data_IF_687019820569
#
_entry.id   IF_687019820569
#
_cell.length_a   1.000
_cell.length_b   1.000
_cell.length_c   1.000
_cell.angle_alpha   90.00
_cell.angle_beta   90.00
_cell.angle_gamma   90.00
#
_symmetry.space_group_name_H-M   'P 1'
#
loop_
_entity.id
_entity.type
_entity.pdbx_description
1 polymer ?
#
# COMPACT_ATOMS: atom_id res chain seq x y z
N UNK A 1 13.29 5.29 6.08
CA UNK A 1 11.85 6.22 6.46
C UNK A 1 11.64 5.68 7.51
N UNK A 2 11.67 5.44 8.36
CA UNK A 2 11.71 5.50 10.07
C UNK A 2 11.67 6.78 10.26
N UNK A 3 12.70 7.51 10.00
CA UNK A 3 13.12 8.84 10.13
C UNK A 3 12.02 9.61 9.86
N UNK A 4 10.83 9.49 8.95
CA UNK A 4 10.12 11.10 9.17
C UNK A 4 8.56 10.60 9.42
N UNK A 5 8.32 9.25 9.73
CA UNK A 5 7.32 8.90 10.29
C UNK A 5 7.16 9.96 12.54
N UNK A 6 8.34 10.46 12.41
CA UNK A 6 8.47 11.26 13.71
C UNK A 6 7.44 12.58 13.73
N UNK A 7 6.44 12.25 14.90
CA UNK A 7 5.62 13.75 14.69
C UNK A 7 6.53 14.77 14.66
N UNK A 8 7.73 14.88 14.88
CA UNK A 8 8.46 16.17 15.56
C UNK A 8 8.91 16.77 13.94
N UNK A 9 9.19 15.81 12.89
CA UNK A 9 9.70 16.39 11.59
C UNK A 9 8.23 16.63 10.57
N UNK A 10 7.13 16.08 10.91
CA UNK A 10 6.45 16.77 10.10
C UNK A 10 5.45 18.13 10.82
N UNK A 11 5.81 17.96 12.10
CA UNK A 11 5.63 19.65 12.59
C UNK A 11 6.55 20.70 12.55
N UNK A 12 7.84 20.57 12.27
CA UNK A 12 8.56 21.07 11.66
C UNK A 12 8.49 21.73 10.72
N UNK A 13 8.26 20.53 9.25
CA UNK A 13 7.93 21.05 8.31
C UNK A 13 6.89 21.95 8.24
N UNK A 14 5.43 21.83 9.09
CA UNK A 14 4.55 22.22 8.93
C UNK A 14 4.78 24.09 9.52
N UNK A 15 5.93 24.00 10.63
CA UNK A 15 6.21 25.30 11.43
C UNK A 15 7.17 25.77 9.76
N UNK A 16 8.11 25.32 9.33
CA UNK A 16 8.91 26.35 7.81
C UNK A 16 7.97 26.84 7.17
N UNK A 17 7.35 25.95 6.45
CA UNK A 17 6.01 26.30 5.48
C UNK A 17 5.24 27.79 5.71
N UNK A 18 5.16 27.52 7.51
CA UNK A 18 4.26 29.46 8.22
C UNK A 18 4.94 30.15 8.32
N UNK A 19 6.43 29.71 8.44
CA UNK A 19 7.18 30.81 8.44
C UNK A 19 7.91 31.70 6.93
N UNK A 20 8.03 30.20 6.09
CA UNK A 20 8.58 31.06 4.49
C UNK A 20 8.16 29.89 4.05
N UNK A 21 7.16 30.22 2.69
CA UNK A 21 6.75 28.94 2.08
C UNK A 21 8.32 28.54 0.94
N UNK A 22 9.11 29.55 0.60
CA UNK A 22 10.06 29.57 -0.05
C UNK A 22 11.10 28.14 0.27
N UNK A 23 11.33 28.70 1.06
CA UNK A 23 12.60 27.69 2.02
C UNK A 23 12.25 26.75 2.31
N UNK A 24 10.73 26.44 2.55
CA UNK A 24 9.60 24.86 2.82
C UNK A 24 9.92 24.39 1.91
N UNK A 25 9.80 24.92 0.04
CA UNK A 25 9.64 24.28 -0.94
C UNK A 25 11.32 23.75 -1.20
N UNK A 26 12.31 24.77 -0.91
CA UNK A 26 13.66 24.23 -1.54
C UNK A 26 13.64 23.16 -0.47
N UNK A 27 13.77 22.87 0.77
CA UNK A 27 14.18 22.01 1.59
C UNK A 27 12.96 20.84 1.49
N UNK A 28 11.93 20.66 0.66
CA UNK A 28 11.09 19.88 0.64
C UNK A 28 11.38 19.32 -0.57
N UNK A 29 11.92 19.93 -1.74
CA UNK A 29 12.79 19.60 -3.04
C UNK A 29 14.16 18.91 -2.74
N UNK A 30 14.63 19.40 -1.81
CA UNK A 30 16.65 18.62 -1.40
C UNK A 30 15.73 17.23 -1.05
N UNK A 31 15.36 17.10 0.22
CA UNK A 31 14.88 16.28 0.65
C UNK A 31 14.57 14.14 -0.09
N UNK A 32 13.59 15.37 -1.01
CA UNK A 32 13.45 14.34 -2.47
C UNK A 32 14.03 13.99 -2.95
N UNK A 33 15.33 14.50 -3.56
CA UNK A 33 16.48 13.88 -4.35
C UNK A 33 17.06 13.43 -3.27
N UNK A 34 17.52 13.68 -2.22
CA UNK A 34 17.88 13.10 -1.23
C UNK A 34 17.50 11.13 -1.42
N UNK A 35 16.10 11.17 -0.99
CA UNK A 35 15.51 10.00 -1.05
C UNK A 35 15.17 9.16 -2.83
N UNK A 36 15.55 9.96 -3.49
CA UNK A 36 14.82 9.67 -4.82
C UNK A 36 16.86 8.75 -5.67
N UNK A 37 17.80 8.88 -4.74
CA UNK A 37 19.07 8.73 -4.90
C UNK A 37 18.98 7.53 -3.90
N UNK A 38 19.24 7.82 -2.86
CA UNK A 38 18.04 6.44 -1.91
C UNK A 38 17.52 5.19 -3.01
N UNK A 39 16.72 5.56 -3.46
CA UNK A 39 15.65 4.51 -3.55
C UNK A 39 17.01 4.42 -5.04
N UNK A 40 17.39 4.69 -5.76
CA UNK A 40 18.26 4.42 -6.56
C UNK A 40 19.34 3.37 -6.15
N UNK A 41 20.33 3.82 -5.09
CA UNK A 41 21.00 3.28 -4.47
C UNK A 41 20.84 2.08 -3.82
N UNK A 42 19.44 1.98 -3.26
CA UNK A 42 18.92 0.66 -2.13
C UNK A 42 18.91 -0.41 -3.41
N UNK A 43 18.04 -0.11 -5.15
CA UNK A 43 18.15 -0.75 -5.83
C UNK A 43 19.27 -1.36 -6.47
N UNK A 44 20.28 -0.44 -6.23
CA UNK A 44 21.73 -0.65 -7.40
C UNK A 44 22.49 -1.43 -6.16
N UNK A 45 22.09 -1.56 -4.94
CA UNK A 45 23.10 -2.81 -3.87
C UNK A 45 22.06 -4.03 -3.82
N UNK A 46 20.72 -4.12 -4.21
CA UNK A 46 19.88 -5.49 -4.29
C UNK A 46 20.35 -5.69 -5.63
N UNK A 47 20.96 -5.49 -6.74
CA UNK A 47 20.88 -5.73 -7.90
C UNK A 47 22.37 -6.79 -7.94
N UNK A 48 23.14 -5.65 -7.25
CA UNK A 48 25.04 -6.72 -7.03
C UNK A 48 24.66 -7.51 -5.89
N UNK A 49 24.05 -7.33 -5.31
CA UNK A 49 23.46 -8.36 -3.84
C UNK A 49 23.33 -9.64 -4.63
N UNK A 50 22.59 -9.80 -5.64
CA UNK A 50 21.63 -10.78 -6.39
C UNK A 50 21.75 -11.22 -7.51
N UNK A 51 22.46 -10.58 -8.14
CA UNK A 51 22.75 -10.73 -9.83
C UNK A 51 23.63 -12.14 -9.88
N UNK A 52 24.86 -12.03 -8.97
CA UNK A 52 25.30 -13.29 -9.39
C UNK A 52 25.03 -14.91 -9.37
N UNK A 53 23.48 -14.51 -8.32
CA UNK A 53 22.60 -16.26 -8.04
C UNK A 53 21.46 -16.30 -8.84
N UNK A 54 20.80 -14.91 -9.25
CA UNK A 54 19.66 -14.63 -9.67
C UNK A 54 19.23 -13.59 -11.19
N UNK A 55 20.24 -13.68 -11.94
CA UNK A 55 20.85 -12.12 -12.84
C UNK A 55 19.73 -11.39 -12.50
N UNK A 56 19.81 -10.39 -13.63
CA UNK A 56 19.43 -8.70 -13.20
C UNK A 56 17.86 -8.98 -13.10
N UNK A 57 17.68 -8.52 -11.90
CA UNK A 57 16.18 -8.73 -11.65
C UNK A 57 15.81 -6.76 -11.46
N UNK A 58 14.66 -6.68 -11.76
CA UNK A 58 13.56 -5.45 -11.95
C UNK A 58 12.95 -5.36 -10.31
N UNK A 59 13.18 -5.23 -9.14
CA UNK A 59 12.76 -5.20 -8.06
C UNK A 59 11.38 -4.29 -8.29
N UNK A 60 11.63 -3.22 -9.40
CA UNK A 60 10.68 -2.19 -9.14
C UNK A 60 9.51 -2.35 -10.23
N UNK A 61 9.44 -3.66 -11.17
CA UNK A 61 8.45 -4.07 -12.14
C UNK A 61 6.92 -4.09 -11.92
N UNK A 62 6.23 -3.18 -12.50
CA UNK A 62 4.77 -3.85 -12.09
C UNK A 62 4.47 -5.02 -12.91
N UNK A 63 3.59 -6.14 -12.29
CA UNK A 63 2.96 -7.07 -12.94
C UNK A 63 1.35 -6.45 -13.07
N UNK A 64 1.22 -7.23 -14.02
CA UNK A 64 -0.72 -7.46 -14.19
C UNK A 64 -1.23 -8.40 -14.17
N UNK A 65 -1.81 -8.37 -13.33
CA UNK A 65 -2.55 -9.95 -13.13
C UNK A 65 -4.12 -9.77 -12.63
N UNK A 66 -4.75 -10.95 -12.74
CA UNK A 66 -6.02 -11.25 -12.17
C UNK A 66 -6.01 -10.94 -10.71
N UNK A 67 -7.08 -10.19 -9.97
CA UNK A 67 -7.71 -10.12 -8.69
C UNK A 67 -7.42 -10.89 -8.08
N UNK A 68 -8.21 -12.07 -8.66
CA UNK A 68 -8.74 -13.66 -7.94
C UNK A 68 -7.39 -14.17 -8.04
N UNK A 69 -6.21 -14.35 -8.62
CA UNK A 69 -4.91 -14.56 -8.03
C UNK A 69 -4.30 -14.27 -6.48
N UNK A 70 -5.09 -13.04 -5.90
CA UNK A 70 -4.43 -12.52 -5.28
C UNK A 70 -5.46 -13.27 -3.55
N UNK A 71 -5.47 -14.75 -3.30
CA UNK A 71 -6.38 -14.98 -2.23
C UNK A 71 -6.39 -14.76 -0.92
N UNK A 72 -4.54 -14.70 -0.28
CA UNK A 72 -4.35 -14.11 0.78
C UNK A 72 -3.55 -13.20 0.89
N UNK A 73 -4.20 -12.70 2.10
CA UNK A 73 -3.14 -11.71 3.45
C UNK A 73 -1.95 -12.45 4.00
N UNK A 74 -1.03 -11.90 3.96
CA UNK A 74 0.29 -12.30 4.82
C UNK A 74 0.16 -11.76 6.43
N UNK A 75 -0.23 -12.55 7.19
CA UNK A 75 -0.41 -12.07 9.16
C UNK A 75 0.77 -11.70 9.59
N UNK A 76 1.86 -11.91 9.35
CA UNK A 76 3.11 -11.36 9.60
C UNK A 76 3.74 -10.41 9.39
N UNK A 77 2.88 -8.90 9.69
CA UNK A 77 3.08 -7.69 9.29
C UNK A 77 4.29 -7.23 10.00
N UNK A 78 5.33 -7.38 10.77
CA UNK A 78 6.62 -7.13 11.64
C UNK A 78 7.12 -7.50 10.70
N UNK A 79 7.46 -7.92 9.83
CA UNK A 79 8.56 -8.34 8.47
C UNK A 79 8.76 -7.44 7.59
N UNK A 80 7.27 -6.11 7.68
CA UNK A 80 7.30 -5.77 6.90
C UNK A 80 7.40 -4.57 7.02
N UNK A 81 8.21 -3.54 8.17
CA UNK A 81 8.98 -2.42 7.76
C UNK A 81 9.61 -2.43 6.24
N UNK A 82 8.75 -1.14 5.93
CA UNK A 82 9.04 -0.68 4.29
C UNK A 82 11.14 -1.00 4.58
N UNK A 83 11.71 -1.90 4.51
CA UNK A 83 13.14 -2.16 4.30
C UNK A 83 13.68 -2.93 2.93
N UNK A 84 13.83 -1.61 1.87
CA UNK A 84 13.99 -1.63 0.69
C UNK A 84 15.75 -2.50 0.57
N UNK A 85 16.28 -2.40 1.08
CA UNK A 85 17.65 -3.27 0.96
C UNK A 85 17.11 -5.09 1.24
N UNK A 86 15.63 -5.26 1.64
CA UNK A 86 15.95 -7.27 1.72
C UNK A 86 14.74 -7.21 1.08
N UNK A 87 14.91 -7.67 -0.51
CA UNK A 87 13.35 -7.82 -0.98
C UNK A 87 13.41 -9.31 -1.14
N UNK A 88 14.24 -9.80 -1.01
CA UNK A 88 14.38 -11.34 -1.36
C UNK A 88 14.46 -12.34 0.10
N UNK A 89 13.60 -13.09 0.44
CA UNK A 89 13.93 -13.15 2.26
C UNK A 89 13.93 -14.89 2.37
N UNK A 90 14.20 -15.72 2.77
CA UNK A 90 14.37 -17.13 3.14
C UNK A 90 13.49 -16.97 4.50
N UNK A 91 13.43 -18.24 4.67
CA UNK A 91 12.41 -18.41 6.32
C UNK A 91 10.90 -18.78 5.63
N UNK A 92 9.80 -18.76 7.36
CA UNK A 92 8.95 -19.32 7.15
C UNK A 92 7.53 -18.20 7.34
N UNK A 93 8.36 -16.84 6.83
CA UNK A 93 7.45 -16.17 7.14
C UNK A 93 5.73 -15.84 5.82
N UNK A 94 6.16 -17.08 5.29
CA UNK A 94 5.15 -17.29 4.02
C UNK A 94 3.90 -18.35 4.81
N UNK A 95 4.18 -19.16 5.76
CA UNK A 95 3.33 -19.73 6.50
C UNK A 95 2.03 -19.30 6.54
N UNK A 96 2.33 -18.26 7.65
CA UNK A 96 1.55 -17.26 8.52
C UNK A 96 0.21 -16.97 7.52
N UNK A 97 -0.50 -16.88 6.90
CA UNK A 97 -1.38 -16.36 6.01
C UNK A 97 -3.12 -16.33 6.07
N UNK A 98 -3.88 -15.21 5.97
CA UNK A 98 -5.19 -15.78 6.31
C UNK A 98 -6.04 -15.32 5.03
N UNK A 99 -7.21 -15.56 4.52
CA UNK A 99 -8.27 -15.18 3.61
C UNK A 99 -8.22 -13.84 3.35
N UNK A 100 -7.95 -13.11 2.21
CA UNK A 100 -7.97 -11.87 1.95
C UNK A 100 -9.81 -11.19 2.35
N UNK A 101 -10.61 -12.00 2.48
CA UNK A 101 -11.98 -12.36 2.54
C UNK A 101 -12.48 -11.88 4.18
N UNK A 102 -11.32 -11.86 4.54
CA UNK A 102 -11.62 -11.57 6.06
C UNK A 102 -11.00 -9.86 6.42
N UNK A 103 -10.86 -9.27 5.68
CA UNK A 103 -10.82 -7.46 5.65
C UNK A 103 -11.45 -7.10 5.99
N UNK A 104 -12.29 -6.69 6.80
CA UNK A 104 -13.19 -5.59 7.22
C UNK A 104 -13.76 -4.88 6.14
N UNK A 105 -12.72 -4.02 5.49
CA UNK A 105 -13.15 -3.17 4.21
C UNK A 105 -13.58 -3.87 3.34
N UNK A 106 -12.87 -5.06 3.13
CA UNK A 106 -13.32 -5.99 1.75
C UNK A 106 -14.87 -6.34 1.80
N UNK A 107 -15.16 -6.75 3.35
CA UNK A 107 -16.86 -7.22 3.55
C UNK A 107 -17.38 -6.08 3.41
N UNK A 108 -17.21 -5.08 3.85
CA UNK A 108 -17.85 -3.84 3.78
C UNK A 108 -18.06 -3.40 2.34
N UNK A 109 -16.99 -2.91 1.30
CA UNK A 109 -17.03 -2.51 -0.16
C UNK A 109 -18.23 -3.49 -0.72
N UNK A 110 -18.33 -5.14 -0.21
CA UNK A 110 -19.22 -6.01 -0.73
C UNK A 110 -20.47 -5.48 -0.11
N UNK A 111 -20.53 -5.54 0.70
CA UNK A 111 -22.03 -4.94 1.63
C UNK A 111 -22.54 -3.45 0.96
N UNK A 112 -21.66 -2.91 0.66
CA UNK A 112 -22.03 -1.49 0.83
C UNK A 112 -22.37 -1.92 -1.03
N UNK A 113 -21.79 -2.13 -1.81
CA UNK A 113 -21.67 -1.88 -3.06
C UNK A 113 -22.43 -3.39 -4.40
N UNK A 114 -22.28 -4.73 -3.92
CA UNK A 114 -22.61 -5.58 -4.31
C UNK A 114 -24.27 -6.39 -3.90
N UNK A 115 -24.31 -6.04 -2.06
CA UNK A 115 -25.51 -6.38 -1.84
C UNK A 115 -26.37 -4.73 -1.37
N UNK A 116 -26.00 -3.59 -1.86
CA UNK A 116 -26.78 -2.50 -1.93
C UNK A 116 -27.03 -1.80 -0.18
N UNK A 117 -26.60 -2.37 0.54
CA UNK A 117 -26.30 -1.84 1.61
C UNK A 117 -25.84 -0.24 2.01
N UNK A 118 -26.12 0.75 3.00
CA UNK A 118 -26.01 1.87 3.75
C UNK A 118 -24.58 1.22 4.21
N UNK A 119 -23.48 2.40 4.28
CA UNK A 119 -22.44 2.25 5.38
C UNK A 119 -22.58 2.11 6.60
N UNK A 120 -23.46 2.85 7.27
CA UNK A 120 -24.51 2.50 8.89
C UNK A 120 -24.34 1.40 9.15
N UNK A 121 -24.70 0.06 8.02
CA UNK A 121 -25.00 -1.13 8.04
C UNK A 121 -24.02 -2.45 7.78
N UNK A 122 -22.86 -1.64 7.68
CA UNK A 122 -21.55 -2.28 7.22
C UNK A 122 -20.76 -2.29 8.73
N UNK A 123 -19.84 -3.17 9.25
CA UNK A 123 -19.34 -3.57 10.36
C UNK A 123 -18.64 -2.83 10.85
N UNK A 124 -17.97 -1.82 9.48
CA UNK A 124 -16.49 -0.59 9.59
C UNK A 124 -16.92 0.29 10.48
N UNK A 125 -18.34 0.72 9.99
CA UNK A 125 -19.04 2.03 10.12
C UNK A 125 -19.43 2.19 11.89
N UNK A 126 -19.45 1.16 12.41
CA UNK A 126 -19.56 1.52 14.14
C UNK A 126 -18.12 1.20 14.68
N UNK A 127 -16.91 1.44 14.02
CA UNK A 127 -15.52 1.08 14.06
C UNK A 127 -14.88 1.99 14.93
N UNK A 128 -15.57 3.16 16.07
CA UNK A 128 -15.18 4.19 16.49
C UNK A 128 -14.87 4.02 18.01
N UNK A 129 -13.63 4.74 18.69
CA UNK A 129 -12.96 4.10 20.05
C UNK A 129 -14.07 4.15 21.22
N UNK A 130 -15.08 4.84 20.89
CA UNK A 130 -16.10 5.30 22.10
C UNK A 130 -17.09 4.41 22.37
N UNK A 131 -17.09 3.46 21.34
CA UNK A 131 -17.87 1.70 21.50
C UNK A 131 -17.01 0.64 21.98
N UNK A 132 -15.93 0.94 21.99
CA UNK A 132 -14.94 -0.66 22.31
C UNK A 132 -14.80 -0.83 23.77
N UNK A 133 -14.81 -2.40 23.79
CA UNK A 133 -14.43 -2.81 25.27
C UNK A 133 -12.85 -2.51 25.78
N UNK A 134 -12.99 -1.96 27.11
CA UNK A 134 -11.81 -1.58 27.34
C UNK A 134 -10.15 -2.98 27.00
N UNK A 135 -9.61 -2.65 26.18
CA UNK A 135 -8.37 -3.91 26.44
C UNK A 135 -8.45 -4.49 24.70
N UNK A 136 -9.67 -4.02 23.82
CA UNK A 136 -9.68 -4.61 22.39
C UNK A 136 -8.69 -3.63 21.76
N UNK A 137 -7.18 -4.46 20.87
CA UNK A 137 -6.53 -3.35 20.18
C UNK A 137 -7.17 -3.86 18.71
N UNK A 138 -8.09 -3.71 18.69
CA UNK A 138 -9.02 -3.52 17.15
C UNK A 138 -8.71 -2.07 16.42
N UNK A 139 -8.52 -1.88 15.21
CA UNK A 139 -8.29 -0.90 14.68
C UNK A 139 -9.15 -0.06 14.56
N UNK A 140 -9.46 1.09 14.62
CA UNK A 140 -10.69 2.52 14.92
C UNK A 140 -10.32 3.33 14.37
N UNK A 141 -11.53 4.44 13.95
CA UNK A 141 -11.46 5.40 13.13
C UNK A 141 -11.28 6.70 14.65
N UNK A 142 -10.44 7.77 14.46
CA UNK A 142 -10.33 8.40 15.41
C UNK A 142 -11.30 9.47 15.86
N UNK A 143 -12.68 9.36 14.82
CA UNK A 143 -13.44 10.70 15.00
C UNK A 143 -14.75 10.01 14.17
N UNK A 144 -16.11 10.68 14.03
CA UNK A 144 -17.03 9.93 13.41
C UNK A 144 -16.46 10.98 12.07
N UNK A 145 -16.32 12.13 12.14
CA UNK A 145 -15.66 13.19 10.64
C UNK A 145 -14.51 11.86 10.32
N UNK A 146 -13.81 11.56 10.13
CA UNK A 146 -12.47 10.74 10.11
C UNK A 146 -13.13 9.45 8.90
N UNK A 147 -13.98 8.95 9.96
CA UNK A 147 -15.01 7.62 9.56
C UNK A 147 -16.16 8.60 8.55
N UNK A 148 -16.27 9.03 8.19
CA UNK A 148 -17.42 9.65 7.15
C UNK A 148 -16.17 10.10 6.10
N UNK A 149 -15.79 11.10 6.00
CA UNK A 149 -13.91 11.22 5.37
C UNK A 149 -13.45 10.19 4.51
N UNK A 150 -13.64 8.74 5.40
CA UNK A 150 -12.95 7.78 4.84
C UNK A 150 -13.55 6.96 3.71
N UNK A 151 -15.07 6.85 4.26
CA UNK A 151 -16.58 6.24 3.79
C UNK A 151 -16.40 6.73 2.41
N UNK A 152 -16.65 8.23 2.42
CA UNK A 152 -16.65 8.87 0.76
C UNK A 152 -15.37 8.90 0.45
N UNK A 153 -14.63 8.74 0.87
CA UNK A 153 -13.20 8.12 -0.46
C UNK A 153 -13.11 7.15 -0.63
N UNK A 154 -13.85 6.20 -0.73
CA UNK A 154 -14.04 4.79 -0.69
C UNK A 154 -15.38 4.46 -1.94
N UNK A 155 -16.07 5.64 -1.92
CA UNK A 155 -17.53 5.36 -2.66
C UNK A 155 -16.72 6.00 -4.06
N UNK A 156 -15.74 7.35 -4.01
CA UNK A 156 -15.36 8.03 -4.61
C UNK A 156 -14.35 7.10 -5.85
N UNK A 157 -13.83 6.51 -4.77
CA UNK A 157 -12.60 5.24 -5.45
C UNK A 157 -13.21 4.60 -6.51
N UNK A 158 -14.80 3.56 -5.67
CA UNK A 158 -14.99 2.82 -6.69
C UNK A 158 -16.34 3.30 -7.89
N UNK A 159 -16.72 4.62 -7.64
CA UNK A 159 -16.81 4.93 -8.55
C UNK A 159 -15.69 5.23 -9.99
N UNK A 160 -14.86 5.77 -9.69
CA UNK A 160 -13.56 6.50 -10.43
C UNK A 160 -13.52 5.08 -11.14
N UNK A 161 -13.12 3.84 -10.31
CA UNK A 161 -12.77 2.35 -10.61
C UNK A 161 -14.02 2.00 -11.99
N UNK A 162 -14.99 2.04 -11.39
CA UNK A 162 -16.09 1.26 -12.33
C UNK A 162 -16.54 1.78 -13.94
N UNK A 163 -16.35 4.04 -13.78
CA UNK A 163 -16.23 4.26 -14.69
C UNK A 163 -15.38 4.25 -15.78
N UNK A 164 -13.97 4.26 -15.60
CA UNK A 164 -13.00 4.54 -16.23
C UNK A 164 -11.78 3.23 -15.89
N UNK A 165 -11.96 1.97 -15.25
CA UNK A 165 -11.12 1.31 -15.01
C UNK A 165 -10.02 1.40 -14.05
N UNK A 166 -9.11 0.56 -13.93
CA UNK A 166 -8.33 0.52 -13.28
C UNK A 166 -7.17 1.09 -13.80
N UNK A 167 -6.69 2.70 -13.27
CA UNK A 167 -5.09 2.85 -13.64
C UNK A 167 -4.03 3.38 -12.75
N UNK A 168 -2.86 2.95 -13.82
CA UNK A 168 -1.68 2.84 -12.93
C UNK A 168 -1.78 4.46 -11.86
N UNK A 169 -0.87 4.17 -10.50
CA UNK A 169 -0.66 5.08 -10.02
C UNK A 169 0.34 6.38 -10.62
N UNK A 170 1.02 6.18 -11.37
CA UNK A 170 1.84 7.22 -11.69
C UNK A 170 1.26 7.48 -12.76
N UNK A 171 -0.07 7.57 -13.36
CA UNK A 171 -1.12 8.51 -14.65
C UNK A 171 -1.75 9.16 -13.91
N UNK A 172 -2.14 8.72 -12.62
CA UNK A 172 -3.05 9.68 -11.81
C UNK A 172 -2.45 11.09 -11.44
N UNK A 173 -1.09 11.05 -11.48
CA UNK A 173 -0.95 12.43 -11.04
C UNK A 173 0.29 12.97 -12.11
N UNK A 174 0.15 14.54 -12.71
CA UNK A 174 0.69 15.18 -12.87
C UNK A 174 2.41 15.30 -12.56
N UNK A 175 3.37 15.72 -13.11
CA UNK A 175 4.86 15.56 -12.76
C UNK A 175 5.05 16.71 -12.15
N UNK A 176 4.08 17.92 -11.98
CA UNK A 176 3.92 18.72 -10.64
C UNK A 176 3.14 18.03 -9.27
N UNK A 177 2.57 17.80 -9.45
CA UNK A 177 1.44 17.01 -8.34
C UNK A 177 2.44 16.11 -7.87
N UNK A 178 3.15 15.39 -8.45
CA UNK A 178 4.31 13.86 -8.35
C UNK A 178 5.67 14.66 -7.27
N UNK A 179 5.61 16.16 -7.75
CA UNK A 179 6.81 17.06 -6.88
C UNK A 179 6.23 17.74 -5.74
N UNK A 180 5.01 18.34 -5.74
CA UNK A 180 4.35 19.15 -4.22
C UNK A 180 3.74 17.93 -3.70
N UNK A 181 3.01 17.13 -3.04
CA UNK A 181 3.01 16.43 -2.19
C UNK A 181 4.19 15.43 -1.78
N UNK A 182 4.20 15.52 -0.15
CA UNK A 182 4.87 14.99 0.76
C UNK A 182 4.59 13.70 0.89
N UNK A 183 3.73 13.43 0.56
CA UNK A 183 3.24 11.53 0.40
C UNK A 183 3.59 11.15 -1.07
N UNK A 184 4.05 11.15 -1.51
CA UNK A 184 3.78 11.21 -2.93
C UNK A 184 5.09 9.80 -2.91
N UNK A 185 4.44 8.43 -3.50
CA UNK A 185 5.14 7.17 -3.51
C UNK A 185 4.34 6.12 -4.82
N UNK A 186 4.65 6.91 -5.69
CA UNK A 186 3.54 6.32 -6.98
C UNK A 186 3.80 5.03 -7.23
N UNK A 187 4.91 4.79 -7.50
CA UNK A 187 5.25 2.46 -7.38
C UNK A 187 4.40 2.14 -6.36
N UNK A 188 4.61 2.72 -4.85
CA UNK A 188 4.35 1.89 -4.06
C UNK A 188 2.48 2.33 -3.27
N UNK A 189 1.84 3.13 -4.51
CA UNK A 189 0.38 3.11 -4.20
C UNK A 189 -0.26 2.14 -4.90
N UNK A 190 0.62 1.36 -5.80
CA UNK A 190 -0.67 0.29 -6.30
C UNK A 190 -0.64 -0.61 -5.26
N UNK A 191 -1.16 -1.62 -5.48
CA UNK A 191 -1.70 -3.09 -4.80
C UNK A 191 0.15 -3.84 -4.56
N UNK A 192 0.27 -3.85 -3.66
CA UNK A 192 1.56 -4.53 -2.76
C UNK A 192 1.42 -6.21 -2.36
N UNK A 193 2.05 -6.78 -3.30
CA UNK A 193 1.97 -8.28 -2.94
C UNK A 193 3.44 -8.90 -2.17
N UNK A 194 3.37 -10.00 -1.57
CA UNK A 194 4.80 -10.59 -2.07
C UNK A 194 4.20 -11.92 -2.88
N UNK A 195 5.21 -12.87 -3.12
CA UNK A 195 5.44 -13.70 -3.49
C UNK A 195 5.73 -15.31 -2.41
N UNK A 196 5.06 -16.10 -1.93
CA UNK A 196 5.45 -17.00 -1.13
C UNK A 196 6.48 -18.11 -1.86
N UNK A 197 6.21 -19.18 -0.90
CA UNK A 197 7.84 -20.33 -1.43
C UNK A 197 7.40 -21.08 -2.84
N UNK A 198 5.75 -20.99 -2.99
CA UNK A 198 5.43 -21.74 -4.12
C UNK A 198 5.15 -20.69 -5.12
N UNK A 199 5.07 -19.15 -4.75
CA UNK A 199 4.51 -18.35 -6.28
C UNK A 199 3.40 -18.16 -6.25
N UNK A 200 2.50 -18.08 -4.86
CA UNK A 200 1.36 -17.37 -4.72
C UNK A 200 1.49 -16.23 -4.53
N UNK A 201 0.32 -15.60 -4.72
CA UNK A 201 0.61 -14.46 -4.12
C UNK A 201 0.03 -13.72 -2.72
N UNK A 202 0.77 -12.69 -2.06
CA UNK A 202 0.07 -12.89 -0.50
C UNK A 202 0.07 -11.33 -0.64
N UNK A 203 -1.52 -10.43 -0.15
CA UNK A 203 -1.64 -9.19 0.14
C UNK A 203 -0.57 -8.62 0.73
N UNK A 204 -0.23 -7.33 0.84
CA UNK A 204 0.34 -6.56 1.83
C UNK A 204 -0.41 -5.29 1.34
N UNK A 205 -0.43 -4.93 0.90
CA UNK A 205 -1.11 -3.11 0.81
C UNK A 205 -2.12 -3.09 -0.50
N UNK A 206 -2.97 -1.78 -0.43
CA UNK A 206 -3.94 -1.79 -1.12
C UNK A 206 -5.42 -2.01 -1.06
N UNK A 207 -5.56 -2.07 -0.41
CA UNK A 207 -6.74 -2.57 0.38
C UNK A 207 -8.14 -2.16 -0.30
N UNK A 208 -7.79 -1.30 -0.40
CA UNK A 208 -9.11 -0.78 -1.37
C UNK A 208 -9.75 -0.74 -2.57
N UNK A 209 -8.23 -1.00 -3.42
CA UNK A 209 -7.85 -1.02 -5.03
C UNK A 209 -8.38 -2.66 -4.70
N UNK A 210 -7.71 -3.39 -4.59
CA UNK A 210 -8.19 -4.66 -4.21
C UNK A 210 -9.30 -5.20 -4.18
N UNK A 211 -10.16 -4.51 -3.16
CA UNK A 211 -11.52 -4.92 -2.71
C UNK A 211 -12.40 -4.32 -3.49
N UNK A 212 -12.24 -3.36 -3.95
CA UNK A 212 -12.99 -2.96 -5.36
C UNK A 212 -12.65 -3.49 -6.96
N UNK A 213 -11.54 -3.94 -7.46
CA UNK A 213 -11.04 -4.68 -8.25
C UNK A 213 -11.73 -6.26 -8.55
N UNK A 214 -11.86 -6.60 -6.82
CA UNK A 214 -13.09 -8.53 -6.95
C UNK A 214 -14.50 -8.09 -6.95
N UNK A 215 -14.74 -7.00 -6.61
CA UNK A 215 -16.75 -6.54 -6.38
C UNK A 215 -16.41 -6.12 -7.83
N UNK A 216 -15.45 -5.44 -8.59
CA UNK A 216 -16.25 -5.20 -10.20
C UNK A 216 -15.39 -6.12 -11.36
N UNK A 217 -15.35 -7.39 -10.94
CA UNK A 217 -14.64 -8.57 -11.66
C UNK A 217 -13.48 -7.93 -12.32
N UNK A 218 -12.52 -6.81 -11.90
CA UNK A 218 -11.75 -6.54 -12.90
C UNK A 218 -10.90 -7.44 -13.02
N UNK A 219 -10.98 -7.44 -14.62
CA UNK A 219 -9.89 -8.87 -15.27
C UNK A 219 -8.20 -8.60 -15.13
N UNK A 220 -7.81 -7.49 -14.57
CA UNK A 220 -6.34 -7.26 -14.08
C UNK A 220 -6.14 -5.93 -13.77
N UNK A 221 -5.44 -6.11 -12.35
CA UNK A 221 -5.05 -4.71 -11.83
C UNK A 221 -3.35 -5.00 -11.99
N UNK A 222 -2.45 -3.48 -11.75
CA UNK A 222 -1.08 -3.88 -11.38
C UNK A 222 -1.00 -4.21 -10.15
N UNK A 223 0.06 -4.76 -9.82
CA UNK A 223 0.34 -5.16 -8.65
C UNK A 223 2.55 -4.70 -8.98
N UNK A 224 2.93 -4.90 -7.68
CA UNK A 224 4.04 -4.47 -7.47
C UNK A 224 4.72 -5.74 -6.24
N UNK A 225 5.92 -6.34 -6.42
CA UNK A 225 6.28 -7.41 -5.08
C UNK A 225 7.17 -6.60 -4.61
N UNK A 226 6.75 -6.74 -2.65
CA UNK A 226 7.65 -6.13 -1.87
C UNK A 226 8.46 -6.81 -1.77
N UNK A 227 8.18 -8.27 -1.59
CA UNK A 227 9.21 -9.35 -1.03
C UNK A 227 9.10 -10.80 -2.04
N UNK A 228 10.05 -11.07 -2.39
CA UNK A 228 10.21 -12.40 -2.83
C UNK A 228 10.84 -13.58 -2.35
N UNK A 229 10.02 -14.76 -1.94
CA UNK A 229 10.59 -16.20 -0.99
C UNK A 229 12.06 -16.40 -2.11
N UNK A 230 12.77 -16.41 -0.87
CA UNK A 230 14.23 -17.41 -1.88
C UNK A 230 14.20 -18.36 -2.83
N UNK A 231 13.21 -19.65 -1.93
CA UNK A 231 13.05 -20.80 -2.54
C UNK A 231 12.64 -20.56 -3.87
N UNK A 232 11.06 -19.80 -4.13
CA UNK A 232 10.74 -19.41 -5.60
C UNK A 232 11.54 -18.53 -6.37
N UNK A 233 12.74 -17.89 -5.89
CA UNK A 233 13.93 -17.29 -6.84
C UNK A 233 14.84 -18.19 -7.27
N UNK A 234 14.62 -19.69 -6.66
CA UNK A 234 15.51 -20.29 -7.30
C UNK A 234 14.98 -21.42 -8.39
N UNK A 235 13.83 -21.79 -8.44
CA UNK A 235 12.94 -22.31 -9.81
C UNK A 235 12.33 -21.37 -10.19
N UNK A 236 12.02 -19.94 -10.79
CA UNK A 236 11.26 -19.31 -11.41
C UNK A 236 11.29 -19.43 -12.40
#
# INVERSE_FOLDING_TARGET
MTLLKTSKTTQLLSRINKINPNIYKAFFIGIRILYYLKLLLDTTILNVKYWKKFGKINFNKVCWVSPEKIQYIIQNRLFFKWNKSNRIKSGDWDLTKKPIDLLLIYQAIRKRFLEGKNWEETDIYNLIPSKQPKGAEIWTFKSEEVRDKYLIKTDFLFNEIKKVGYRLQKELYTLKERFTKLDWKPIFDEVVVAIDRNGNFLFINGKHRIAIAKVLDIPKIPIIFLIRHYKWMEFR
#
